data_IF_569424440346
#
_entry.id   IF_569424440346
#
_cell.length_a   1.000
_cell.length_b   1.000
_cell.length_c   1.000
_cell.angle_alpha   90.00
_cell.angle_beta   90.00
_cell.angle_gamma   90.00
#
_symmetry.space_group_name_H-M   'P 1'
#
loop_
_entity.id
_entity.type
_entity.pdbx_description
1 polymer ?
#
# COMPACT_ATOMS: atom_id res chain seq x y z
N UNK A 1 -2.95 4.73 15.55
CA UNK A 1 -2.32 5.81 14.82
C UNK A 1 -2.75 6.30 13.55
N UNK A 2 -2.58 7.71 13.41
CA UNK A 2 -3.49 8.23 12.15
C UNK A 2 -2.65 8.22 10.93
N UNK A 3 -3.24 8.02 9.64
CA UNK A 3 -2.66 8.36 8.22
C UNK A 3 -3.52 9.26 7.71
N UNK A 4 -2.50 9.86 6.61
CA UNK A 4 -2.82 10.53 5.58
C UNK A 4 -2.13 10.41 4.26
N UNK A 5 -2.48 10.67 3.40
CA UNK A 5 -2.52 10.46 1.81
C UNK A 5 -3.66 10.24 0.86
N UNK A 6 -2.82 10.96 -0.69
CA UNK A 6 -4.08 10.74 -1.54
C UNK A 6 -3.50 10.04 -2.72
N UNK A 7 -3.46 8.93 -2.23
CA UNK A 7 -2.77 7.97 -3.31
C UNK A 7 -1.61 7.67 -3.94
N UNK A 8 -1.09 8.77 -3.97
CA UNK A 8 0.06 9.26 -4.70
C UNK A 8 1.49 9.37 -3.53
N UNK A 9 1.17 10.24 -2.46
CA UNK A 9 2.15 10.53 -1.57
C UNK A 9 1.33 10.07 0.24
N UNK A 10 1.68 9.21 0.92
CA UNK A 10 1.14 9.00 2.13
C UNK A 10 1.94 9.07 3.07
N UNK A 11 1.83 9.16 4.32
CA UNK A 11 2.44 9.32 5.25
C UNK A 11 1.33 8.54 7.05
N UNK A 12 2.37 7.95 7.83
CA UNK A 12 2.00 7.68 9.01
C UNK A 12 1.92 9.43 10.17
N UNK A 13 1.16 9.54 10.75
CA UNK A 13 1.30 10.92 11.62
C UNK A 13 2.69 10.55 12.19
N UNK A 14 3.53 11.87 12.55
CA UNK A 14 4.60 11.47 12.98
C UNK A 14 5.93 10.40 12.78
N UNK A 15 5.51 10.16 11.76
CA UNK A 15 6.54 8.85 11.19
C UNK A 15 8.03 9.71 10.73
N UNK A 16 8.91 8.96 10.89
CA UNK A 16 10.27 9.32 10.26
C UNK A 16 10.68 9.50 8.57
N UNK A 17 9.35 8.77 7.66
CA UNK A 17 9.01 8.16 6.53
C UNK A 17 8.31 8.67 6.15
N UNK A 18 8.13 9.22 4.58
CA UNK A 18 6.55 9.17 3.50
C UNK A 18 6.99 8.44 2.64
N UNK A 19 5.85 7.94 2.01
CA UNK A 19 5.60 6.88 1.07
C UNK A 19 5.41 7.31 -0.21
N UNK A 20 5.88 6.95 -0.99
CA UNK A 20 4.92 7.86 -2.99
C UNK A 20 4.96 6.07 -3.63
N UNK A 21 3.94 6.15 -4.30
CA UNK A 21 3.32 5.41 -5.21
C UNK A 21 4.60 4.86 -6.20
N UNK A 22 4.09 3.60 -6.51
CA UNK A 22 5.19 3.17 -7.43
C UNK A 22 6.65 3.03 -7.15
N UNK A 23 7.42 4.19 -5.98
CA UNK A 23 8.46 3.87 -5.73
C UNK A 23 9.11 2.89 -4.87
N UNK A 24 9.57 1.63 -4.95
CA UNK A 24 10.28 0.62 -4.44
C UNK A 24 12.18 0.57 -4.59
N UNK A 25 12.27 -0.11 -3.23
CA UNK A 25 13.69 -0.30 -4.01
C UNK A 25 13.84 -2.08 -3.26
N UNK A 26 15.57 -2.82 -3.45
CA UNK A 26 15.30 -3.69 -3.22
C UNK A 26 14.94 -4.94 -4.40
N UNK A 27 15.28 -6.47 -4.59
CA UNK A 27 15.19 -7.31 -5.53
C UNK A 27 14.87 -8.72 -4.91
N UNK A 28 13.51 -9.15 -5.61
CA UNK A 28 12.92 -9.90 -5.16
C UNK A 28 12.55 -10.49 -4.07
N UNK A 29 12.54 -11.59 -2.96
CA UNK A 29 11.83 -11.64 -1.62
C UNK A 29 12.27 -9.91 -1.03
N UNK A 30 13.10 -9.41 -1.31
CA UNK A 30 13.54 -7.85 -0.46
C UNK A 30 12.84 -6.81 -0.92
N UNK A 31 12.51 -6.72 -2.27
CA UNK A 31 12.01 -6.03 -2.64
C UNK A 31 10.59 -4.90 -1.80
N UNK A 32 10.97 -4.01 -1.52
CA UNK A 32 9.76 -3.47 -1.00
C UNK A 32 9.60 -1.58 -0.78
N UNK A 33 8.76 -1.37 -0.35
CA UNK A 33 8.31 0.41 -0.72
C UNK A 33 9.36 1.07 -0.46
N UNK A 34 9.92 2.33 -0.92
CA UNK A 34 11.10 3.05 -0.54
C UNK A 34 10.78 3.87 0.60
N UNK A 35 11.95 3.92 1.34
CA UNK A 35 11.49 4.89 2.37
C UNK A 35 12.05 6.30 2.00
N UNK A 36 10.88 7.32 1.88
CA UNK A 36 11.63 8.98 1.66
C UNK A 36 11.87 9.41 3.17
N UNK A 37 12.94 10.03 3.47
CA UNK A 37 12.86 10.54 5.33
C UNK A 37 11.88 11.89 5.40
N UNK A 38 10.80 11.96 6.57
CA UNK A 38 10.02 12.58 6.61
C UNK A 38 10.31 14.41 6.90
N UNK A 39 9.71 14.78 5.98
CA UNK A 39 9.28 16.69 6.42
C UNK A 39 8.66 17.12 7.21
N UNK A 40 7.70 16.07 7.70
CA UNK A 40 6.72 15.96 8.82
C UNK A 40 6.80 15.39 9.91
N UNK A 41 7.96 14.72 10.41
CA UNK A 41 8.51 14.35 11.83
C UNK A 41 8.76 15.34 12.76
N UNK A 42 8.46 16.32 13.06
CA UNK A 42 8.26 17.03 14.39
C UNK A 42 7.22 17.61 15.27
N UNK A 43 7.61 18.10 16.32
CA UNK A 43 5.98 18.18 17.59
C UNK A 43 6.23 19.74 18.03
N UNK A 44 5.15 20.17 18.49
CA UNK A 44 5.56 21.34 19.65
C UNK A 44 5.69 20.90 20.51
N UNK A 45 6.84 21.26 21.47
CA UNK A 45 6.65 21.13 23.21
C UNK A 45 6.41 22.47 23.89
N UNK A 46 4.92 22.26 23.84
CA UNK A 46 4.56 23.35 25.07
C UNK A 46 4.88 23.12 26.57
N UNK A 47 5.15 23.99 27.73
CA UNK A 47 5.22 23.66 28.98
C UNK A 47 3.66 23.93 29.87
N UNK A 48 3.25 23.17 30.36
CA UNK A 48 1.91 23.07 31.17
C UNK A 48 1.02 23.35 30.19
N UNK A 49 0.71 22.40 29.32
CA UNK A 49 -0.27 22.02 28.36
C UNK A 49 -1.91 22.13 29.18
N UNK A 50 -2.90 23.09 29.06
CA UNK A 50 -4.06 22.39 29.38
C UNK A 50 -4.78 21.82 28.98
N UNK A 51 -4.57 21.62 27.55
CA UNK A 51 -5.45 21.23 26.61
C UNK A 51 -4.43 20.23 25.49
N UNK A 52 -4.64 19.06 25.20
CA UNK A 52 -4.37 18.37 23.79
C UNK A 52 -5.09 17.01 23.25
N UNK A 53 -5.50 17.92 21.72
CA UNK A 53 -6.40 17.12 21.13
C UNK A 53 -6.03 16.45 19.80
N UNK A 54 -5.99 15.69 19.53
CA UNK A 54 -5.98 14.86 18.27
C UNK A 54 -7.29 14.20 17.46
N UNK A 55 -7.32 14.45 16.30
CA UNK A 55 -8.71 14.45 15.13
C UNK A 55 -8.45 13.80 14.12
N UNK A 56 -8.84 13.29 13.38
CA UNK A 56 -9.02 12.91 12.07
C UNK A 56 -10.11 13.47 11.28
N UNK A 57 -10.48 13.89 10.23
CA UNK A 57 -11.61 14.26 9.88
C UNK A 57 -11.46 13.09 8.42
N UNK A 58 -12.09 12.19 8.29
CA UNK A 58 -12.15 11.33 7.37
C UNK A 58 -13.05 11.42 5.93
N UNK A 59 -13.60 12.38 5.93
CA UNK A 59 -14.42 13.27 4.84
C UNK A 59 -13.55 14.06 3.77
N UNK A 60 -12.65 15.12 4.37
CA UNK A 60 -11.33 15.46 3.72
C UNK A 60 -9.81 14.76 3.86
N UNK A 61 -10.08 13.79 4.64
CA UNK A 61 -8.43 13.32 5.02
C UNK A 61 -7.28 14.38 5.75
N UNK A 62 -7.86 14.68 6.56
CA UNK A 62 -7.06 15.82 7.42
C UNK A 62 -7.14 15.66 8.96
N UNK A 63 -5.74 15.63 8.95
CA UNK A 63 -5.19 15.11 10.25
C UNK A 63 -5.46 16.46 11.06
N UNK A 64 -5.79 16.67 12.67
CA UNK A 64 -5.68 17.72 13.61
C UNK A 64 -5.22 17.54 15.01
N UNK A 65 -4.38 18.51 14.81
CA UNK A 65 -3.55 18.36 16.67
C UNK A 65 -3.73 19.94 17.07
N UNK A 66 -4.25 19.55 18.55
CA UNK A 66 -4.47 20.80 19.00
C UNK A 66 -3.90 21.11 20.31
N UNK A 67 -2.82 22.07 21.06
CA UNK A 67 -2.38 21.99 21.90
C UNK A 67 -2.63 23.39 22.51
N UNK A 68 -2.92 23.32 23.91
CA UNK A 68 -3.11 24.75 24.29
C UNK A 68 -2.55 24.64 26.06
N UNK A 69 -2.25 25.87 26.19
CA UNK A 69 -1.87 26.30 27.48
C UNK A 69 -2.56 27.75 28.08
N UNK A 70 -1.84 28.55 29.43
CA UNK A 70 -3.00 29.64 29.68
C UNK A 70 -2.57 30.79 28.80
N UNK A 71 -1.33 30.69 27.97
CA UNK A 71 -0.77 32.12 27.04
C UNK A 71 -0.90 31.68 25.63
N UNK A 72 -1.19 30.24 25.04
CA UNK A 72 -1.23 30.33 23.43
C UNK A 72 -1.78 28.55 23.65
N UNK A 73 -2.35 28.67 21.65
CA UNK A 73 -3.34 27.84 21.32
C UNK A 73 -1.83 27.34 20.09
N UNK A 74 -1.79 26.45 19.33
CA UNK A 74 -1.63 25.58 18.51
C UNK A 74 -2.59 24.98 17.92
N UNK A 75 -3.13 25.07 16.33
CA UNK A 75 -3.32 24.37 15.89
C UNK A 75 -2.76 23.75 14.67
N UNK A 76 -2.13 22.36 14.13
CA UNK A 76 -1.51 22.27 13.12
C UNK A 76 -2.94 20.81 12.77
N UNK A 77 -3.00 20.91 10.95
CA UNK A 77 -3.50 20.47 10.41
C UNK A 77 -2.40 20.03 9.21
N UNK A 78 -2.43 18.46 9.12
CA UNK A 78 -1.76 17.59 8.19
C UNK A 78 -2.21 16.54 7.47
N UNK A 79 -1.97 16.99 6.17
CA UNK A 79 -3.16 16.23 4.97
C UNK A 79 -2.25 16.22 3.18
N UNK A 80 -2.37 15.23 2.76
CA UNK A 80 -2.23 15.49 1.68
C UNK A 80 -2.73 16.07 0.68
N UNK A 81 -2.55 16.83 -0.32
CA UNK A 81 -3.36 17.74 -1.13
C UNK A 81 -4.06 16.54 -2.17
N UNK A 82 -5.45 16.61 -2.47
CA UNK A 82 -6.52 16.30 -3.49
C UNK A 82 -5.80 16.84 -5.29
N UNK A 83 -5.28 17.74 -4.72
CA UNK A 83 -5.49 18.59 -6.51
C UNK A 83 -4.33 18.45 -6.66
N UNK A 84 -2.95 18.79 -5.92
CA UNK A 84 -1.60 18.64 -6.45
C UNK A 84 -1.18 17.51 -5.65
N UNK A 85 -1.13 16.27 -5.82
CA UNK A 85 -0.86 15.27 -5.90
C UNK A 85 0.63 14.19 -5.31
N UNK A 86 1.57 15.40 -5.40
CA UNK A 86 2.97 15.57 -5.35
C UNK A 86 2.73 15.80 -4.06
N UNK A 87 2.47 16.45 -3.36
CA UNK A 87 2.23 17.46 -1.81
C UNK A 87 1.55 17.00 -0.66
N UNK A 88 2.31 16.94 0.54
CA UNK A 88 2.08 16.89 1.93
C UNK A 88 2.36 18.08 2.50
N UNK A 89 1.26 18.26 2.95
CA UNK A 89 1.59 19.93 3.95
C UNK A 89 1.08 19.32 5.64
N UNK A 90 2.24 20.26 6.01
CA UNK A 90 1.51 20.62 7.31
C UNK A 90 0.95 22.72 7.85
N UNK A 91 -0.30 22.66 7.78
CA UNK A 91 -0.73 24.02 7.73
C UNK A 91 -0.91 24.24 9.80
N UNK A 92 -0.11 25.30 9.71
CA UNK A 92 0.25 25.61 11.61
C UNK A 92 -0.50 26.75 12.09
N UNK A 93 -1.34 27.22 12.74
CA UNK A 93 -2.18 28.23 13.06
C UNK A 93 -1.44 28.57 14.60
N UNK A 94 -0.91 29.55 15.19
CA UNK A 94 -0.70 29.54 16.62
C UNK A 94 -1.43 31.19 16.72
N UNK A 95 -2.05 31.24 18.10
CA UNK A 95 -2.63 32.11 18.71
C UNK A 95 -2.39 32.49 19.93
N UNK A 96 -2.06 33.98 20.00
CA UNK A 96 -1.75 33.78 21.52
C UNK A 96 -2.88 34.31 22.04
N UNK A 97 -3.08 33.52 23.37
CA UNK A 97 -4.68 33.93 23.96
C UNK A 97 -4.41 35.16 25.33
N UNK A 98 -3.46 35.44 25.79
CA UNK A 98 -3.00 36.61 26.52
C UNK A 98 -3.05 38.32 25.94
N UNK A 99 -3.30 38.76 26.27
CA UNK A 99 -3.74 40.55 25.59
C UNK A 99 -2.18 41.41 25.80
N UNK A 100 -1.23 41.21 26.48
CA UNK A 100 -0.45 41.75 26.71
C UNK A 100 0.72 40.93 27.17
N UNK A 101 2.31 40.77 27.41
CA UNK A 101 3.33 39.99 27.92
C UNK A 101 4.57 40.15 27.14
N UNK A 102 5.15 39.52 27.50
CA UNK A 102 6.96 39.16 26.92
C UNK A 102 6.64 38.10 25.70
N UNK A 103 7.70 38.24 24.69
CA UNK A 103 7.73 37.16 23.73
C UNK A 103 7.38 35.71 24.06
N UNK A 104 6.39 34.81 23.64
CA UNK A 104 5.89 33.86 23.90
C UNK A 104 6.73 32.67 22.72
N UNK A 105 8.08 31.70 23.36
CA UNK A 105 8.55 30.55 22.47
C UNK A 105 7.69 29.95 22.66
N UNK A 106 7.76 28.92 21.27
CA UNK A 106 7.24 27.62 20.49
C UNK A 106 8.18 27.00 20.64
N UNK A 107 8.80 25.86 21.46
CA UNK A 107 9.66 25.21 21.10
C UNK A 107 9.02 23.98 19.99
N UNK A 108 9.58 23.61 18.55
CA UNK A 108 9.54 22.72 17.90
C UNK A 108 10.72 21.35 18.16
N UNK A 109 10.35 20.62 18.56
CA UNK A 109 11.61 19.25 18.03
C UNK A 109 11.42 19.19 17.04
N UNK A 110 12.13 18.50 15.91
CA UNK A 110 12.40 18.37 14.95
C UNK A 110 13.14 16.91 14.97
N UNK A 111 12.83 15.95 14.70
CA UNK A 111 13.11 14.81 14.39
C UNK A 111 13.01 14.00 13.02
N UNK A 112 14.31 15.38 12.35
CA UNK A 112 14.80 14.64 11.18
C UNK A 112 15.63 13.71 10.78
N UNK A 113 15.19 12.78 10.23
CA UNK A 113 15.72 11.45 9.55
C UNK A 113 16.35 12.06 8.29
N UNK A 114 17.66 12.20 8.36
CA UNK A 114 18.39 12.62 7.31
C UNK A 114 18.53 11.79 6.10
N UNK A 115 18.68 10.87 6.51
CA UNK A 115 19.18 9.36 5.61
C UNK A 115 18.42 8.75 5.46
N UNK A 116 18.31 8.06 4.13
CA UNK A 116 17.27 6.57 3.68
C UNK A 116 18.33 5.44 3.68
N UNK A 117 17.67 4.43 4.02
CA UNK A 117 18.75 3.42 3.64
C UNK A 117 18.17 2.73 2.32
N UNK A 118 16.85 3.46 1.29
CA UNK A 118 16.88 3.76 0.26
C UNK A 118 17.24 4.25 -0.72
N UNK A 119 17.88 5.15 -0.18
CA UNK A 119 18.85 6.47 -1.07
C UNK A 119 19.45 6.74 -0.52
N UNK A 120 20.78 7.21 -1.08
CA UNK A 120 21.69 8.36 -0.95
C UNK A 120 21.33 9.65 -1.36
N UNK A 121 20.49 10.38 -0.50
CA UNK A 121 19.60 11.54 -0.52
C UNK A 121 21.49 12.89 -0.39
N UNK A 122 21.51 13.41 -1.33
CA UNK A 122 22.40 14.17 -1.31
C UNK A 122 21.86 15.89 -1.48
N UNK A 123 21.89 15.86 -0.23
CA UNK A 123 21.03 17.60 0.60
C UNK A 123 21.85 18.60 -0.21
N UNK A 124 21.26 19.34 -0.82
CA UNK A 124 21.85 20.38 -1.92
C UNK A 124 21.16 21.73 -0.63
N UNK A 125 21.97 21.99 0.13
CA UNK A 125 22.57 23.20 0.72
C UNK A 125 21.50 23.24 2.09
N UNK A 126 21.69 23.30 3.08
CA UNK A 126 21.10 23.30 4.49
C UNK A 126 19.72 24.76 4.68
N UNK A 127 19.79 25.48 4.22
CA UNK A 127 18.97 26.82 3.77
C UNK A 127 17.94 26.69 3.65
N UNK A 128 17.31 25.65 2.68
CA UNK A 128 16.41 25.68 1.99
C UNK A 128 15.56 24.44 2.23
N UNK A 129 14.33 24.32 3.63
CA UNK A 129 13.44 23.93 4.36
C UNK A 129 12.64 22.66 3.21
N UNK A 130 13.25 22.67 2.02
CA UNK A 130 12.77 22.10 0.64
C UNK A 130 13.67 21.10 0.11
N UNK A 131 12.86 19.95 0.43
CA UNK A 131 13.45 18.67 -0.57
C UNK A 131 12.60 19.12 -1.88
N UNK A 132 13.60 19.76 -2.76
CA UNK A 132 12.91 19.70 -4.03
C UNK A 132 13.37 18.20 -4.69
N UNK A 133 12.35 17.75 -5.07
CA UNK A 133 12.29 16.42 -6.17
C UNK A 133 12.38 17.40 -7.07
N UNK A 134 13.03 17.59 -7.92
CA UNK A 134 13.17 18.45 -9.54
C UNK A 134 11.67 18.18 -10.23
N UNK A 135 10.54 18.90 -10.54
CA UNK A 135 9.77 18.44 -10.93
C UNK A 135 10.35 18.57 -12.49
N UNK A 136 9.82 17.01 -12.87
CA UNK A 136 9.97 16.79 -14.28
C UNK A 136 8.68 17.69 -14.86
N UNK A 137 9.36 18.32 -15.52
CA UNK A 137 8.39 19.39 -15.69
C UNK A 137 7.17 18.73 -17.23
N UNK A 138 6.20 18.49 -16.75
CA UNK A 138 5.04 18.43 -17.73
C UNK A 138 3.81 18.22 -16.63
N UNK A 139 3.03 19.32 -16.43
CA UNK A 139 1.83 19.19 -16.85
C UNK A 139 1.36 17.36 -17.09
N UNK A 140 1.81 16.66 -16.54
CA UNK A 140 1.46 15.05 -17.10
C UNK A 140 0.23 14.67 -16.39
N UNK A 141 -1.01 13.99 -17.28
CA UNK A 141 -1.90 13.65 -17.00
C UNK A 141 -1.20 12.64 -15.81
N UNK A 142 -2.23 12.70 -14.61
CA UNK A 142 -2.05 11.81 -13.85
C UNK A 142 -1.47 10.61 -14.27
N UNK A 143 0.28 10.55 -13.56
CA UNK A 143 0.27 9.25 -14.00
C UNK A 143 0.34 7.88 -13.45
N UNK A 144 -0.26 7.14 -13.88
CA UNK A 144 -0.62 5.66 -14.02
C UNK A 144 -0.52 5.42 -12.46
N UNK A 145 -2.09 4.94 -11.69
CA UNK A 145 -2.34 4.37 -10.71
C UNK A 145 -1.62 3.14 -10.57
N UNK A 146 -0.59 3.39 -9.80
CA UNK A 146 0.14 1.85 -9.21
C UNK A 146 -0.44 1.59 -8.03
N UNK A 147 -1.10 0.47 -8.08
CA UNK A 147 -1.21 -0.75 -6.90
C UNK A 147 -1.56 0.01 -5.68
N UNK A 148 -3.11 -0.37 -4.73
CA UNK A 148 -2.95 -0.02 -3.49
C UNK A 148 -2.81 -1.55 -2.94
N UNK A 149 -1.53 -1.68 -1.88
CA UNK A 149 -1.70 -2.90 -1.04
C UNK A 149 -2.08 -3.25 -0.21
N UNK A 150 -3.00 -4.50 0.26
CA UNK A 150 -4.15 -4.48 1.69
C UNK A 150 -3.95 -3.44 2.72
N UNK A 151 -2.89 -2.85 2.96
CA UNK A 151 -1.80 -2.07 4.11
C UNK A 151 -2.11 -0.88 3.73
N UNK A 152 -2.20 -0.06 2.72
CA UNK A 152 -2.45 1.17 2.18
C UNK A 152 -1.13 1.62 1.98
N UNK A 153 -1.04 3.03 1.07
CA UNK A 153 0.01 3.34 0.65
C UNK A 153 1.40 3.95 2.23
N UNK A 154 0.60 4.07 2.82
CA UNK A 154 1.36 5.23 4.46
C UNK A 154 2.71 3.80 4.94
N UNK A 155 2.58 2.50 4.33
CA UNK A 155 3.39 1.61 4.88
C UNK A 155 4.30 0.04 3.87
N UNK A 156 4.93 -0.20 4.61
CA UNK A 156 5.34 -1.47 4.34
C UNK A 156 7.28 -1.16 4.06
N UNK A 157 7.72 -0.15 4.19
CA UNK A 157 8.93 0.51 4.07
C UNK A 157 9.99 -0.45 5.13
N UNK A 158 9.92 -1.52 5.77
CA UNK A 158 10.89 -2.48 6.15
C UNK A 158 10.36 -3.93 5.27
N UNK A 159 11.38 -4.72 5.28
CA UNK A 159 11.23 -6.22 4.94
C UNK A 159 10.62 -7.05 5.71
N UNK A 160 9.51 -7.07 5.25
CA UNK A 160 8.13 -8.13 5.51
C UNK A 160 7.43 -7.88 6.59
N UNK A 161 7.38 -6.02 6.64
CA UNK A 161 6.08 -5.29 7.67
C UNK A 161 5.25 -4.84 5.87
N UNK A 162 4.01 -4.87 6.49
CA UNK A 162 3.07 -4.76 5.41
C UNK A 162 3.01 -5.10 4.09
N UNK A 163 3.53 -5.96 4.15
CA UNK A 163 3.64 -6.88 2.60
C UNK A 163 4.58 -6.34 1.84
N UNK A 164 5.64 -5.64 2.55
CA UNK A 164 6.48 -4.36 1.76
C UNK A 164 5.95 -3.81 0.57
N UNK A 165 4.53 -3.10 1.07
CA UNK A 165 3.54 -2.04 0.20
C UNK A 165 3.36 -2.96 -1.00
N UNK A 166 3.51 -4.33 -1.27
CA UNK A 166 3.06 -5.05 -2.59
C UNK A 166 1.41 -4.98 -2.97
N UNK A 167 0.92 -4.71 -3.73
CA UNK A 167 -0.05 -5.29 -4.47
C UNK A 167 -0.45 -7.26 -3.93
N UNK A 168 -1.56 -7.60 -4.15
CA UNK A 168 -1.15 -8.68 -4.34
C UNK A 168 -2.93 -9.07 -4.77
N UNK A 169 -3.86 -10.22 -5.02
CA UNK A 169 -4.85 -10.75 -5.22
C UNK A 169 -5.96 -10.04 -4.80
N UNK A 170 -5.89 -9.35 -2.92
CA UNK A 170 -6.94 -8.53 -2.34
C UNK A 170 -7.41 -7.46 -3.07
N UNK A 171 -6.31 -6.67 -4.00
CA UNK A 171 -7.04 -5.73 -4.90
C UNK A 171 -7.81 -5.86 -5.72
N UNK A 172 -8.26 -7.60 -6.42
CA UNK A 172 -8.64 -7.39 -7.53
C UNK A 172 -10.23 -8.51 -7.15
N UNK A 173 -9.38 -8.78 -5.74
CA UNK A 173 -10.83 -9.79 -5.51
C UNK A 173 -11.51 -8.95 -4.28
N UNK A 174 -11.38 -8.31 -3.30
CA UNK A 174 -11.84 -7.21 -2.49
C UNK A 174 -11.87 -6.48 -2.74
N UNK A 175 -10.79 -5.49 -3.27
CA UNK A 175 -11.01 -4.19 -3.16
C UNK A 175 -11.95 -3.41 -4.67
N UNK A 176 -11.52 -4.55 -5.50
CA UNK A 176 -11.76 -4.05 -6.71
C UNK A 176 -13.10 -4.16 -7.49
N UNK A 177 -14.44 -4.86 -6.70
CA UNK A 177 -15.52 -4.90 -7.04
C UNK A 177 -16.84 -3.47 -6.54
N UNK A 178 -16.20 -3.07 -5.12
CA UNK A 178 -16.41 -1.59 -5.03
C UNK A 178 -15.73 -0.76 -5.52
N UNK A 179 -15.02 -0.81 -6.21
CA UNK A 179 -14.15 0.21 -7.30
C UNK A 179 -14.69 0.17 -8.56
N UNK A 180 -14.93 -0.92 -9.29
CA UNK A 180 -15.63 -0.76 -10.71
C UNK A 180 -17.04 -0.47 -10.17
N UNK A 181 -17.78 -0.58 -9.29
CA UNK A 181 -19.40 0.36 -9.21
C UNK A 181 -19.44 1.07 -8.63
N UNK A 182 -17.91 1.85 -8.04
CA UNK A 182 -18.15 3.42 -7.94
C UNK A 182 -17.43 4.28 -9.02
N UNK A 183 -16.06 3.72 -9.50
CA UNK A 183 -15.19 4.66 -10.13
C UNK A 183 -14.29 3.46 -10.92
N UNK A 184 -15.80 3.40 -11.97
CA UNK A 184 -14.99 2.70 -13.41
C UNK A 184 -13.49 2.82 -13.76
N UNK A 185 -13.61 4.30 -13.96
CA UNK A 185 -12.22 4.66 -15.13
C UNK A 185 -10.82 4.25 -13.98
N UNK A 186 -10.96 4.25 -12.49
CA UNK A 186 -10.22 3.76 -11.40
C UNK A 186 -9.88 2.24 -11.64
N UNK A 187 -11.03 1.89 -11.75
CA UNK A 187 -11.14 0.64 -11.72
C UNK A 187 -10.63 -0.52 -13.01
N UNK A 188 -10.65 0.56 -14.39
CA UNK A 188 -9.90 0.01 -15.67
C UNK A 188 -8.49 0.34 -15.71
N UNK A 189 -8.06 1.06 -14.60
CA UNK A 189 -6.56 1.42 -14.37
C UNK A 189 -6.02 0.11 -13.64
N UNK A 190 -6.54 -0.01 -12.33
CA UNK A 190 -5.83 -1.00 -11.89
C UNK A 190 -6.01 -2.24 -12.68
N UNK A 191 -6.74 -2.85 -13.80
CA UNK A 191 -6.80 -3.58 -14.66
C UNK A 191 -5.86 -3.84 -15.72
N UNK A 192 -5.76 -2.38 -16.01
CA UNK A 192 -4.55 -2.31 -17.13
C UNK A 192 -3.05 -2.52 -16.54
N UNK A 193 -2.74 -2.08 -15.38
CA UNK A 193 -1.33 -2.47 -14.82
C UNK A 193 -1.00 -4.15 -14.89
N UNK A 194 -2.42 -5.23 -14.29
CA UNK A 194 -2.23 -6.03 -14.46
C UNK A 194 -1.81 -6.91 -15.85
N UNK A 195 -2.37 -6.41 -17.04
CA UNK A 195 -2.20 -6.22 -18.25
C UNK A 195 -1.20 -5.81 -19.02
N UNK A 196 -0.15 -4.57 -18.67
CA UNK A 196 0.88 -3.93 -18.43
C UNK A 196 2.14 -4.77 -18.38
N UNK A 197 1.94 -5.99 -17.48
CA UNK A 197 3.14 -6.89 -16.51
C UNK A 197 2.88 -8.22 -16.72
N UNK A 198 1.93 -8.50 -18.14
CA UNK A 198 1.52 -9.62 -18.77
C UNK A 198 3.35 -10.34 -19.31
N UNK A 199 4.08 -9.66 -20.31
CA UNK A 199 4.84 -9.71 -20.97
C UNK A 199 6.25 -9.81 -20.17
N UNK A 200 6.50 -9.40 -18.77
CA UNK A 200 7.44 -10.04 -17.81
C UNK A 200 6.65 -11.35 -17.08
N UNK A 201 5.22 -11.31 -16.83
CA UNK A 201 4.99 -12.78 -16.41
C UNK A 201 5.11 -13.79 -17.16
N UNK A 202 5.31 -13.52 -18.58
CA UNK A 202 5.06 -14.74 -19.66
C UNK A 202 6.69 -14.98 -20.05
N UNK A 203 7.88 -14.20 -19.83
CA UNK A 203 8.99 -13.73 -19.99
C UNK A 203 9.39 -14.66 -18.71
N UNK A 204 9.10 -14.48 -17.41
CA UNK A 204 9.38 -15.48 -16.27
C UNK A 204 8.72 -16.96 -16.01
N UNK A 205 7.30 -17.53 -17.08
CA UNK A 205 6.69 -18.57 -16.92
C UNK A 205 8.26 -19.13 -17.89
N UNK A 206 8.69 -18.47 -19.20
CA UNK A 206 9.61 -19.27 -19.87
C UNK A 206 10.83 -19.29 -19.33
N UNK A 207 11.35 -18.72 -18.29
CA UNK A 207 12.62 -18.88 -17.41
C UNK A 207 12.18 -20.15 -16.59
N UNK A 208 11.39 -20.62 -16.13
CA UNK A 208 10.93 -21.93 -15.77
C UNK A 208 10.05 -23.16 -16.31
N UNK A 209 10.55 -23.08 -17.88
CA UNK A 209 10.63 -23.97 -19.31
C UNK A 209 8.76 -24.17 -19.33
N UNK A 210 8.37 -22.93 -18.56
CA UNK A 210 6.83 -22.97 -18.91
C UNK A 210 6.06 -22.27 -19.61
N UNK A 211 4.87 -23.06 -20.41
CA UNK A 211 3.83 -21.67 -20.99
C UNK A 211 2.59 -21.34 -20.41
N UNK A 212 2.43 -19.90 -19.99
CA UNK A 212 1.52 -19.30 -19.16
C UNK A 212 1.98 -18.24 -19.09
N UNK A 213 1.73 -17.73 -17.50
CA UNK A 213 1.85 -16.40 -16.78
C UNK A 213 2.72 -16.76 -15.30
N UNK A 214 3.70 -16.04 -14.81
CA UNK A 214 4.33 -16.47 -13.45
C UNK A 214 4.58 -14.67 -13.09
N UNK A 215 4.10 -14.19 -12.20
CA UNK A 215 4.28 -12.87 -11.60
C UNK A 215 5.28 -12.44 -10.98
N UNK A 216 5.84 -13.78 -10.30
CA UNK A 216 6.94 -13.41 -9.32
C UNK A 216 7.52 -14.84 -9.35
N UNK A 217 9.05 -14.58 -9.47
CA UNK A 217 10.39 -15.06 -9.88
C UNK A 217 10.83 -16.08 -8.59
N UNK A 218 11.12 -17.41 -8.89
CA UNK A 218 11.60 -18.02 -7.52
C UNK A 218 11.20 -18.32 -6.61
N UNK A 219 10.32 -18.10 -5.94
CA UNK A 219 9.50 -17.86 -4.36
C UNK A 219 8.65 -19.52 -4.24
N UNK A 220 8.89 -19.64 -3.26
CA UNK A 220 7.44 -20.45 -2.68
C UNK A 220 6.44 -19.76 -2.34
N UNK A 221 5.35 -19.47 -2.83
CA UNK A 221 4.60 -18.27 -2.84
C UNK A 221 3.06 -18.90 -1.77
N UNK A 222 3.19 -17.66 -1.02
CA UNK A 222 1.33 -17.59 0.08
C UNK A 222 0.44 -17.66 -0.71
N UNK A 223 0.67 -17.03 -2.23
CA UNK A 223 -0.01 -16.28 -2.94
C UNK A 223 -0.65 -16.22 -4.24
N UNK A 224 -1.26 -16.75 -4.53
CA UNK A 224 -1.57 -17.20 -6.02
C UNK A 224 -1.92 -16.35 -6.87
N UNK A 225 -1.22 -15.54 -7.58
CA UNK A 225 -1.96 -14.25 -8.48
C UNK A 225 -2.27 -14.66 -9.71
N UNK A 226 -1.26 -15.50 -10.37
CA UNK A 226 -1.94 -16.24 -11.29
C UNK A 226 -3.32 -16.78 -11.63
N UNK A 227 -3.83 -17.40 -10.50
CA UNK A 227 -5.38 -18.47 -10.40
C UNK A 227 -6.72 -17.05 -10.50
N UNK A 228 -5.81 -15.87 -10.64
CA UNK A 228 -6.92 -14.47 -10.83
C UNK A 228 -7.29 -14.37 -12.09
N UNK A 229 -6.19 -14.56 -12.85
CA UNK A 229 -6.37 -14.56 -14.69
C UNK A 229 -8.04 -15.28 -14.79
N UNK A 230 -7.85 -16.68 -14.49
CA UNK A 230 -8.96 -16.71 -15.06
C UNK A 230 -10.18 -16.52 -13.88
N UNK A 231 -10.17 -16.39 -12.67
CA UNK A 231 -10.96 -15.68 -11.92
C UNK A 231 -10.68 -14.94 -10.78
N UNK A 232 -11.12 -14.18 -10.37
CA UNK A 232 -12.32 -13.10 -11.22
C UNK A 232 -12.16 -12.59 -12.76
N UNK A 233 -10.90 -12.39 -12.96
CA UNK A 233 -10.71 -11.47 -13.92
C UNK A 233 -11.48 -12.20 -15.58
N UNK A 234 -11.57 -13.48 -15.03
CA UNK A 234 -12.34 -14.46 -16.71
C UNK A 234 -11.50 -13.82 -17.86
N UNK A 235 -10.39 -13.81 -17.81
CA UNK A 235 -9.25 -13.44 -18.72
C UNK A 235 -9.67 -14.87 -19.95
N UNK A 236 -9.58 -14.29 -21.30
CA UNK A 236 -9.62 -15.36 -22.16
C UNK A 236 -8.08 -16.46 -22.26
N UNK A 237 -8.13 -17.42 -22.15
CA UNK A 237 -7.27 -18.29 -22.45
C UNK A 237 -7.54 -19.80 -22.97
N UNK A 238 -6.39 -20.53 -23.48
CA UNK A 238 -6.55 -21.93 -23.76
C UNK A 238 -7.12 -22.60 -22.03
N UNK A 239 -7.40 -23.76 -22.36
CA UNK A 239 -7.84 -24.52 -21.49
C UNK A 239 -6.83 -25.27 -21.01
N UNK A 240 -5.60 -25.73 -21.90
CA UNK A 240 -4.29 -26.09 -21.62
C UNK A 240 -3.57 -24.84 -20.63
N UNK A 241 -3.50 -23.42 -21.05
CA UNK A 241 -2.94 -22.46 -20.44
C UNK A 241 -3.26 -22.31 -19.32
N UNK A 242 -4.76 -22.34 -18.79
CA UNK A 242 -5.63 -22.64 -17.79
C UNK A 242 -5.07 -23.51 -16.40
N UNK A 243 -5.30 -24.69 -17.59
CA UNK A 243 -4.55 -26.15 -16.38
C UNK A 243 -3.07 -26.02 -16.12
N UNK A 244 -2.23 -25.60 -17.21
CA UNK A 244 -0.84 -25.33 -16.96
C UNK A 244 -0.85 -24.15 -15.28
N UNK A 245 -1.23 -23.17 -15.76
CA UNK A 245 -1.09 -22.06 -14.22
C UNK A 245 -1.44 -22.55 -12.93
N UNK A 246 -3.05 -23.23 -13.43
CA UNK A 246 -3.10 -24.14 -11.90
C UNK A 246 -2.18 -24.85 -11.41
N UNK A 247 -2.05 -25.94 -12.33
CA UNK A 247 -1.08 -26.94 -11.71
C UNK A 247 0.17 -26.37 -10.89
N UNK A 248 1.17 -25.27 -11.88
CA UNK A 248 1.99 -24.69 -12.05
C UNK A 248 1.82 -24.07 -10.47
N UNK A 249 1.03 -23.02 -10.18
CA UNK A 249 0.77 -22.06 -8.86
C UNK A 249 0.45 -23.20 -7.75
N UNK A 250 0.21 -23.85 -7.79
CA UNK A 250 -0.26 -25.19 -7.05
C UNK A 250 0.83 -25.76 -6.26
N UNK A 251 1.79 -26.24 -7.55
CA UNK A 251 3.37 -26.67 -6.72
C UNK A 251 4.04 -25.49 -5.82
N UNK A 252 4.15 -24.30 -5.95
CA UNK A 252 4.87 -23.13 -6.01
C UNK A 252 3.70 -22.76 -4.29
N UNK A 253 2.54 -23.25 -4.37
CA UNK A 253 2.16 -22.98 -2.91
C UNK A 253 2.14 -23.84 -1.50
N UNK A 254 2.75 -23.29 -0.47
CA UNK A 254 2.90 -23.79 0.50
C UNK A 254 2.04 -24.27 1.12
N UNK A 255 2.46 -25.58 1.83
CA UNK A 255 1.30 -26.49 2.34
C UNK A 255 0.90 -25.63 3.54
N UNK A 256 1.43 -25.07 4.23
CA UNK A 256 0.27 -23.53 5.11
C UNK A 256 -0.33 -22.82 4.41
N UNK A 257 -0.21 -22.71 3.32
CA UNK A 257 -0.86 -21.92 2.10
C UNK A 257 -2.79 -21.13 3.21
N UNK A 258 -2.99 -20.32 2.65
CA UNK A 258 -4.09 -19.79 3.45
C UNK A 258 -5.31 -20.08 2.31
N UNK A 259 -6.43 -20.60 3.63
CA UNK A 259 -7.53 -20.90 3.03
C UNK A 259 -7.96 -20.64 1.65
N UNK A 260 -7.79 -19.06 1.10
CA UNK A 260 -8.39 -18.64 0.32
C UNK A 260 -7.56 -18.94 -1.07
N UNK A 261 -6.29 -19.77 -0.79
CA UNK A 261 -5.49 -19.72 -2.26
C UNK A 261 -5.86 -20.94 -2.56
N UNK A 262 -6.52 -22.28 -1.73
CA UNK A 262 -7.13 -23.55 -2.22
C UNK A 262 -8.69 -23.26 -2.83
N UNK A 263 -9.35 -22.34 -1.88
CA UNK A 263 -10.58 -21.88 -2.69
C UNK A 263 -10.62 -21.45 -4.27
N UNK A 264 -9.81 -20.63 -4.37
CA UNK A 264 -9.30 -20.44 -6.17
C UNK A 264 -8.58 -20.79 -6.68
N UNK A 265 -8.37 -21.84 -6.48
CA UNK A 265 -8.01 -23.30 -7.00
C UNK A 265 -8.85 -24.60 -7.68
N UNK A 266 -9.72 -24.78 -6.35
CA UNK A 266 -10.89 -25.06 -6.10
C UNK A 266 -12.16 -24.68 -7.69
N UNK A 267 -11.86 -23.27 -7.73
CA UNK A 267 -12.70 -22.63 -8.49
C UNK A 267 -12.21 -22.96 -10.38
N UNK A 268 -10.98 -22.58 -9.94
CA UNK A 268 -10.07 -22.57 -11.30
C UNK A 268 -10.02 -23.95 -11.98
N UNK A 269 -10.49 -25.38 -10.77
CA UNK A 269 -10.49 -26.81 -11.37
C UNK A 269 -11.37 -26.75 -11.60
N UNK A 270 -12.73 -26.75 -11.12
CA UNK A 270 -14.16 -26.91 -11.37
C UNK A 270 -14.39 -25.86 -12.66
N UNK A 271 -13.62 -25.03 -13.48
CA UNK A 271 -14.08 -24.35 -14.69
C UNK A 271 -13.31 -25.34 -15.53
N UNK A 272 -12.27 -26.16 -15.58
CA UNK A 272 -11.56 -27.23 -16.21
C UNK A 272 -12.40 -28.62 -16.43
N UNK A 273 -13.46 -28.55 -15.44
CA UNK A 273 -14.41 -30.10 -15.04
C UNK A 273 -13.60 -30.61 -14.42
N UNK A 274 -12.27 -30.69 -13.95
CA UNK A 274 -10.92 -31.55 -13.07
C UNK A 274 -12.17 -31.62 -11.78
N UNK A 275 -13.15 -32.29 -11.62
CA UNK A 275 -13.88 -32.55 -10.44
C UNK A 275 -12.93 -32.98 -9.46
N UNK A 276 -11.99 -34.51 -9.60
CA UNK A 276 -11.46 -34.85 -8.17
C UNK A 276 -10.71 -34.24 -7.50
N UNK A 277 -9.36 -33.52 -8.41
CA UNK A 277 -9.00 -31.83 -7.70
C UNK A 277 -9.57 -31.16 -7.15
N UNK A 278 -10.42 -30.49 -7.86
CA UNK A 278 -11.14 -29.71 -7.53
C UNK A 278 -11.92 -29.99 -6.10
N UNK A 279 -12.08 -30.94 -5.60
CA UNK A 279 -12.75 -31.78 -4.87
C UNK A 279 -11.76 -31.91 -3.39
N UNK A 280 -10.61 -32.14 -3.46
CA UNK A 280 -9.50 -32.08 -3.04
C UNK A 280 -8.81 -30.68 -2.63
N UNK A 281 -8.91 -30.18 -3.34
CA UNK A 281 -8.73 -28.29 -2.60
C UNK A 281 -9.65 -27.57 -1.82
N UNK A 282 -10.81 -28.36 -1.99
CA UNK A 282 -12.24 -27.43 -1.61
C UNK A 282 -12.09 -28.34 -0.07
N UNK A 283 -11.74 -29.33 0.01
CA UNK A 283 -11.55 -29.87 1.72
C UNK A 283 -10.34 -29.47 2.05
N UNK A 284 -8.80 -29.24 1.44
CA UNK A 284 -7.91 -28.44 2.43
C UNK A 284 -8.11 -26.93 2.20
N UNK A 285 -9.27 -26.16 1.83
CA UNK A 285 -9.66 -25.15 2.41
C UNK A 285 -10.33 -24.89 3.66
N UNK A 286 -10.87 -25.69 3.88
CA UNK A 286 -12.06 -25.51 5.07
C UNK A 286 -11.48 -26.73 6.11
N UNK A 287 -11.15 -27.62 6.11
CA UNK A 287 -11.26 -28.75 7.29
C UNK A 287 -10.01 -28.70 8.04
N UNK A 288 -8.86 -27.52 7.95
CA UNK A 288 -8.27 -27.86 8.75
C UNK A 288 -8.37 -25.90 9.92
N UNK A 289 -9.43 -25.57 9.19
CA UNK A 289 -10.01 -23.92 9.30
C UNK A 289 -11.26 -24.34 10.68
N UNK A 290 -11.75 -25.30 10.02
CA UNK A 290 -13.25 -25.29 10.95
C UNK A 290 -12.75 -25.45 12.67
N UNK A 291 -13.90 -24.64 12.91
CA UNK A 291 -13.71 -24.74 14.81
C UNK A 291 -15.23 -24.79 15.39
N UNK A 292 -15.51 -25.44 16.54
CA UNK A 292 -16.96 -25.38 17.15
C UNK A 292 -17.77 -23.97 17.41
N UNK A 293 -18.73 -23.73 17.05
CA UNK A 293 -19.84 -24.86 16.77
C UNK A 293 -19.84 -25.85 15.17
N UNK A 294 -18.88 -24.91 14.07
CA UNK A 294 -19.10 -25.21 12.92
C UNK A 294 -18.15 -26.16 12.61
N UNK A 295 -17.81 -27.58 13.51
CA UNK A 295 -17.64 -29.01 13.24
C UNK A 295 -18.91 -30.21 12.82
N UNK A 296 -19.55 -29.67 11.65
CA UNK A 296 -20.33 -30.67 11.08
C UNK A 296 -19.47 -31.72 10.73
N UNK A 297 -19.53 -33.03 11.90
CA UNK A 297 -19.21 -33.94 11.46
C UNK A 297 -20.17 -35.14 10.68
#
# INVERSE_FOLDING_TARGET
MAYVGNGHVATVIFSDFIYMNGLYNGANGTSHRARIPSTHNWQFKLESLSSLLYSLDVAFGVFTEKLENDQVRIERRIFASQEYIELLLAHVVITRLTSKGHPIIVPVEVNEQTTSIDFDLQVSSRDDKHVSLSPLSTRSEPKQFYRVSPSSLSRGGRLSEDYGGHSFWDTETWMYPLILLFYPTLAREILSYRIALRDAAMYNAKLFGYVGFVFVENATIKQADVVLLGFPLMWPMSKEVRRNDLLTYERMTRDDGLVMTYSMHTVGHLELKDFELAEELFRRSYKTYVRPPFNVN
#
